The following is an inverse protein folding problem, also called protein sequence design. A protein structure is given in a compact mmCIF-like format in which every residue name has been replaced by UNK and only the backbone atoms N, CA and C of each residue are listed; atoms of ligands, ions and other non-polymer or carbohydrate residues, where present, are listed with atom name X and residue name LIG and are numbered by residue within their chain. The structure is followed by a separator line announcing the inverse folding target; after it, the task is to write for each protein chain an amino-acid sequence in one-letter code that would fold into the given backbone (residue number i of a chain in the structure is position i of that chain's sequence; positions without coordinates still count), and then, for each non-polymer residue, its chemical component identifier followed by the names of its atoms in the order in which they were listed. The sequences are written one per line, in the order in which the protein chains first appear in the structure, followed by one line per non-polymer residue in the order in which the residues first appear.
data_IF_579192264111
#
_entry.id   IF_579192264111
#
_cell.length_a   1.000
_cell.length_b   1.000
_cell.length_c   1.000
_cell.angle_alpha   90.00
_cell.angle_beta   90.00
_cell.angle_gamma   90.00
#
_symmetry.space_group_name_H-M   'P 1'
#
loop_
_entity.id
_entity.type
_entity.pdbx_description
1 polymer ?
#
# COMPACT_ATOMS: atom_id res chain seq x y z
N UNK A 1 1.06 -51.39 1.51
CA UNK A 1 0.66 -50.11 1.55
C UNK A 1 0.37 -49.55 -0.40
N UNK A 2 -0.51 -49.89 -1.14
CA UNK A 2 -0.65 -49.49 -2.18
C UNK A 2 -0.19 -47.99 -2.30
N UNK A 3 0.00 -47.81 -3.95
CA UNK A 3 0.94 -46.43 -4.26
C UNK A 3 0.30 -45.60 -4.39
N UNK A 4 -1.32 -45.49 -4.14
CA UNK A 4 -2.38 -44.94 -4.02
C UNK A 4 -2.63 -43.88 -2.67
N UNK A 5 -1.93 -44.81 -1.73
CA UNK A 5 -2.28 -44.53 -0.08
C UNK A 5 -0.87 -43.60 0.60
N UNK A 6 0.41 -44.34 0.00
CA UNK A 6 1.74 -43.22 -0.14
C UNK A 6 1.49 -42.02 -0.78
N UNK A 7 0.42 -41.71 -2.20
CA UNK A 7 0.41 -40.51 -2.71
C UNK A 7 -0.55 -39.36 -1.51
N UNK A 8 -1.99 -40.14 -1.10
CA UNK A 8 -3.13 -39.49 -0.25
C UNK A 8 -1.82 -38.98 0.99
N UNK A 9 -1.26 -39.88 1.73
CA UNK A 9 -0.39 -39.77 2.89
C UNK A 9 0.68 -38.23 2.54
N UNK A 10 1.22 -38.25 1.57
CA UNK A 10 1.91 -37.38 1.17
C UNK A 10 1.20 -35.84 0.90
N UNK A 11 0.13 -35.78 0.18
CA UNK A 11 -0.88 -34.65 -0.08
C UNK A 11 -1.32 -33.87 1.39
N UNK A 12 -1.64 -34.76 1.93
CA UNK A 12 -1.78 -34.63 3.75
C UNK A 12 -0.57 -34.10 4.37
N UNK A 13 0.05 -34.42 4.13
CA UNK A 13 1.43 -33.95 4.97
C UNK A 13 1.87 -32.27 4.49
N UNK A 14 1.53 -32.27 2.96
CA UNK A 14 2.00 -30.93 2.37
C UNK A 14 1.02 -30.46 3.02
N UNK A 15 -0.26 -30.63 3.26
CA UNK A 15 -1.53 -29.66 3.37
C UNK A 15 -1.20 -29.50 4.78
N UNK A 16 -0.82 -30.35 5.67
CA UNK A 16 -0.39 -29.66 7.03
C UNK A 16 0.62 -28.95 6.88
N UNK A 17 1.81 -29.10 6.59
CA UNK A 17 3.02 -28.47 6.87
C UNK A 17 2.69 -27.02 6.37
N UNK A 18 1.89 -26.76 4.91
CA UNK A 18 1.15 -25.56 4.62
C UNK A 18 0.58 -24.67 5.47
N UNK A 19 -0.66 -25.14 6.38
CA UNK A 19 -1.57 -24.96 7.12
C UNK A 19 -0.09 -24.42 8.26
N UNK A 20 0.49 -25.15 8.79
CA UNK A 20 1.25 -25.46 9.74
C UNK A 20 2.55 -23.58 9.65
N UNK A 21 2.70 -23.73 8.37
CA UNK A 21 3.90 -22.77 8.02
C UNK A 21 3.18 -21.59 8.32
N UNK A 22 1.27 -21.21 7.68
CA UNK A 22 0.90 -20.53 7.75
C UNK A 22 0.38 -19.98 9.35
N UNK A 23 0.43 -20.61 10.01
CA UNK A 23 -0.34 -20.45 11.58
C UNK A 23 1.33 -19.93 12.19
N UNK A 24 2.70 -19.98 11.66
CA UNK A 24 4.04 -20.00 12.11
C UNK A 24 3.91 -18.50 11.39
N UNK A 25 3.55 -17.85 10.41
CA UNK A 25 3.94 -16.71 9.99
C UNK A 25 2.83 -15.49 10.88
N UNK A 26 1.48 -16.09 10.84
CA UNK A 26 0.42 -15.22 11.53
C UNK A 26 0.95 -14.85 12.82
N UNK A 27 1.78 -16.04 13.37
CA UNK A 27 2.08 -16.05 14.75
C UNK A 27 3.48 -14.93 15.17
N UNK A 28 4.36 -14.82 14.15
CA UNK A 28 5.46 -13.72 13.89
C UNK A 28 4.81 -12.57 14.28
N UNK A 29 3.69 -12.30 12.98
CA UNK A 29 3.46 -10.99 12.77
C UNK A 29 3.10 -10.12 14.19
N UNK A 30 1.70 -10.78 15.02
CA UNK A 30 1.83 -10.23 15.91
C UNK A 30 2.64 -9.44 17.19
N UNK A 31 3.51 -9.97 17.06
CA UNK A 31 4.75 -10.10 17.59
C UNK A 31 5.57 -8.66 17.46
N UNK A 32 5.20 -8.41 15.77
CA UNK A 32 6.59 -7.17 15.53
C UNK A 32 5.52 -5.70 15.23
N UNK A 33 4.33 -5.73 15.73
CA UNK A 33 3.35 -4.52 15.88
C UNK A 33 3.27 -4.02 17.72
N UNK A 34 2.78 -5.27 18.52
CA UNK A 34 3.18 -5.11 19.89
C UNK A 34 4.51 -4.37 20.42
N UNK A 35 5.48 -4.76 19.84
CA UNK A 35 6.98 -4.44 20.20
C UNK A 35 7.20 -2.53 19.81
N UNK A 36 6.34 -2.31 19.21
CA UNK A 36 6.84 -0.61 19.13
C UNK A 36 5.30 0.08 19.20
N UNK A 37 4.58 -0.50 20.27
CA UNK A 37 3.42 0.62 20.83
C UNK A 37 4.04 1.11 22.02
N UNK A 38 4.81 0.98 22.43
CA UNK A 38 5.47 1.79 23.67
C UNK A 38 5.51 3.08 24.29
N UNK A 39 4.58 3.86 23.55
CA UNK A 39 4.95 5.12 24.63
C UNK A 39 5.48 6.52 23.93
N UNK A 40 5.62 6.42 22.90
CA UNK A 40 5.54 7.42 22.13
C UNK A 40 4.28 8.44 21.71
N UNK A 41 4.87 9.44 21.98
CA UNK A 41 3.60 10.45 21.72
C UNK A 41 4.05 10.83 20.14
N UNK A 42 2.88 11.96 19.55
CA UNK A 42 3.08 12.38 18.01
C UNK A 42 4.59 12.64 18.26
N UNK A 43 4.98 12.50 16.63
CA UNK A 43 6.51 12.91 16.71
C UNK A 43 6.28 14.46 16.26
N UNK A 44 7.49 15.50 16.69
CA UNK A 44 7.81 16.21 16.47
C UNK A 44 8.78 16.77 15.73
N UNK A 45 8.51 16.99 14.16
CA UNK A 45 9.35 16.79 13.25
C UNK A 45 9.88 18.32 13.24
N UNK A 46 11.36 17.93 13.10
CA UNK A 46 12.33 19.20 12.26
C UNK A 46 11.69 19.71 10.69
N UNK A 47 11.21 21.07 10.82
CA UNK A 47 10.87 21.68 9.41
C UNK A 47 11.49 21.17 8.38
N UNK A 48 10.64 20.48 7.14
CA UNK A 48 11.25 20.59 5.57
C UNK A 48 11.79 21.80 5.27
N UNK A 49 13.05 21.91 4.59
CA UNK A 49 13.17 22.89 3.60
C UNK A 49 11.84 23.57 3.06
N UNK A 50 11.96 25.01 3.09
CA UNK A 50 11.01 25.83 2.17
C UNK A 50 10.97 25.18 0.88
N UNK A 51 9.52 24.32 0.45
CA UNK A 51 9.44 24.02 -0.88
C UNK A 51 8.59 25.16 -1.77
N UNK A 52 9.46 25.56 -2.92
CA UNK A 52 9.28 25.94 -3.96
C UNK A 52 7.92 25.77 -4.59
N UNK A 53 7.17 24.56 -4.77
CA UNK A 53 6.48 23.81 -5.50
C UNK A 53 5.48 22.68 -4.45
N UNK A 54 4.48 22.50 -4.85
CA UNK A 54 3.55 21.22 -4.34
C UNK A 54 4.51 20.34 -4.59
N UNK A 55 4.47 19.49 -3.50
CA UNK A 55 4.72 18.07 -3.72
C UNK A 55 3.66 17.12 -4.07
N UNK A 56 3.32 16.62 -5.36
CA UNK A 56 2.47 15.66 -6.05
C UNK A 56 2.28 14.02 -5.79
N UNK A 57 0.94 13.80 -4.96
CA UNK A 57 1.67 12.50 -4.27
C UNK A 57 0.04 11.50 -5.32
N UNK A 58 0.23 10.49 -5.17
CA UNK A 58 -0.75 9.85 -5.98
C UNK A 58 -0.37 8.51 -5.05
N UNK A 59 -2.19 7.68 -4.64
CA UNK A 59 -2.29 6.60 -4.79
C UNK A 59 -3.27 5.84 -5.98
N UNK A 60 -2.56 4.33 -5.89
CA UNK A 60 -3.38 4.27 -7.07
C UNK A 60 -3.59 2.37 -7.06
N UNK A 61 -4.89 1.77 -6.72
CA UNK A 61 -4.79 0.58 -6.90
C UNK A 61 -4.35 -0.01 -8.49
N UNK A 62 -3.84 -0.75 -9.18
CA UNK A 62 -3.81 -0.90 -10.43
C UNK A 62 -4.29 -2.07 -11.32
N UNK A 63 -4.88 -3.03 -10.30
CA UNK A 63 -5.74 -4.57 -10.90
C UNK A 63 -4.41 -4.95 -11.79
N UNK A 64 -3.51 -5.38 -10.94
CA UNK A 64 -2.42 -5.85 -12.01
C UNK A 64 -2.75 -7.28 -12.65
N UNK A 65 -3.43 -7.63 -11.96
CA UNK A 65 -4.35 -9.37 -12.96
C UNK A 65 -4.35 -8.89 -14.03
N UNK A 66 -5.33 -7.63 -14.29
CA UNK A 66 -5.96 -7.67 -15.50
C UNK A 66 -5.33 -7.77 -16.80
N UNK A 67 -3.65 -7.63 -16.27
CA UNK A 67 -3.05 -7.90 -17.57
C UNK A 67 -3.16 -9.19 -18.10
N UNK A 68 -3.58 -10.12 -17.82
CA UNK A 68 -4.03 -11.44 -17.86
C UNK A 68 -5.03 -10.96 -18.84
N UNK A 69 -5.77 -10.93 -19.03
CA UNK A 69 -7.06 -10.33 -19.84
C UNK A 69 -6.59 -9.14 -20.99
N UNK A 70 -6.09 -8.11 -20.94
CA UNK A 70 -6.11 -7.21 -21.41
C UNK A 70 -3.97 -6.77 -21.54
N UNK A 71 -3.43 -7.66 -22.47
CA UNK A 71 -1.86 -7.41 -22.71
C UNK A 71 -1.87 -5.87 -22.93
N UNK A 72 -1.06 -5.32 -22.10
CA UNK A 72 -0.73 -3.85 -22.37
C UNK A 72 -1.25 -3.39 -20.89
N UNK A 73 -1.97 -3.40 -20.00
CA UNK A 73 -2.97 -2.79 -19.10
C UNK A 73 -1.66 -2.28 -18.38
N UNK A 74 -0.50 -2.27 -17.87
CA UNK A 74 0.77 -1.52 -17.35
C UNK A 74 0.81 -0.57 -18.22
N UNK A 75 0.95 -0.78 -19.55
CA UNK A 75 1.47 0.25 -19.74
C UNK A 75 0.02 1.60 -20.05
N UNK A 76 -0.87 1.40 -19.86
CA UNK A 76 -1.71 2.43 -19.81
C UNK A 76 -2.00 3.05 -18.83
N UNK A 77 -2.05 1.98 -17.48
CA UNK A 77 -1.14 2.72 -15.86
C UNK A 77 -0.14 3.28 -16.01
N UNK A 78 0.91 3.15 -16.96
CA UNK A 78 1.98 4.29 -16.70
C UNK A 78 1.78 5.79 -17.80
N UNK A 79 0.65 5.57 -18.71
CA UNK A 79 0.23 6.55 -19.13
C UNK A 79 -0.53 7.27 -17.94
N UNK A 80 -1.60 7.10 -17.56
CA UNK A 80 -1.87 7.43 -16.31
C UNK A 80 -1.03 8.03 -15.32
N UNK A 81 0.01 7.46 -14.88
CA UNK A 81 1.16 8.29 -13.87
C UNK A 81 1.81 9.07 -14.71
N UNK A 82 2.08 8.85 -15.74
CA UNK A 82 2.56 9.78 -16.60
C UNK A 82 1.89 11.17 -17.13
N UNK A 83 1.49 11.25 -16.97
CA UNK A 83 -0.09 12.06 -17.31
C UNK A 83 -0.43 12.78 -16.26
N UNK A 84 -0.20 12.76 -15.12
CA UNK A 84 -0.59 12.94 -13.81
C UNK A 84 0.80 13.61 -13.26
N UNK A 85 1.91 13.38 -13.62
CA UNK A 85 3.52 13.91 -13.15
C UNK A 85 3.40 13.73 -11.60
N UNK A 86 2.71 12.64 -11.02
CA UNK A 86 3.63 12.79 -9.58
C UNK A 86 4.49 12.56 -9.31
N UNK A 87 5.14 13.31 -8.25
CA UNK A 87 6.78 13.02 -7.66
C UNK A 87 6.36 11.70 -6.87
N UNK A 88 5.56 11.01 -6.13
CA UNK A 88 5.58 9.92 -5.59
C UNK A 88 4.40 8.86 -6.02
N UNK A 89 4.37 7.90 -5.74
CA UNK A 89 2.97 7.23 -6.02
C UNK A 89 3.07 6.02 -5.35
N UNK A 90 2.21 5.28 -4.52
CA UNK A 90 1.77 3.89 -4.08
C UNK A 90 0.96 3.45 -4.82
N UNK A 91 1.23 2.45 -5.17
CA UNK A 91 0.46 1.10 -5.61
C UNK A 91 0.12 0.14 -5.13
N UNK A 92 -0.96 -0.21 -5.48
CA UNK A 92 -1.46 -1.33 -4.79
C UNK A 92 -1.76 -2.57 -6.07
N UNK A 93 -1.61 -4.06 -5.51
CA UNK A 93 -2.23 -4.94 -6.50
C UNK A 93 -0.85 -5.29 -8.17
N UNK A 94 0.17 -4.81 -7.65
CA UNK A 94 1.26 -5.26 -8.54
C UNK A 94 1.79 -6.71 -8.38
N UNK A 95 1.72 -7.13 -9.75
CA UNK A 95 1.79 -8.27 -9.58
C UNK A 95 3.96 -8.62 -10.28
N UNK A 96 4.07 -9.06 -9.73
CA UNK A 96 5.73 -9.47 -10.18
C UNK A 96 5.90 -10.99 -10.59
N UNK A 97 5.77 -11.43 -11.71
CA UNK A 97 6.05 -12.70 -12.32
C UNK A 97 5.53 -13.93 -12.10
N UNK A 98 4.31 -13.20 -11.90
CA UNK A 98 3.15 -14.32 -11.50
C UNK A 98 2.45 -14.92 -12.79
N UNK A 99 1.80 -16.24 -12.57
CA UNK A 99 0.63 -16.17 -13.98
C UNK A 99 -0.31 -15.49 -14.08
N UNK A 100 -0.97 -14.59 -13.08
CA UNK A 100 -1.67 -13.03 -13.26
C UNK A 100 -1.09 -12.39 -14.25
N UNK A 101 0.43 -11.79 -14.44
CA UNK A 101 0.86 -10.90 -14.95
C UNK A 101 1.59 -11.28 -16.25
N UNK A 102 1.24 -12.83 -16.41
CA UNK A 102 1.39 -13.22 -17.95
C UNK A 102 2.83 -13.65 -17.53
N UNK A 103 3.38 -14.00 -16.23
CA UNK A 103 5.11 -13.78 -15.98
C UNK A 103 5.87 -12.22 -15.81
N UNK A 104 5.41 -11.43 -16.11
CA UNK A 104 6.20 -10.14 -16.59
C UNK A 104 6.46 -9.59 -15.07
N UNK A 105 7.72 -8.62 -15.16
CA UNK A 105 7.72 -7.71 -13.88
C UNK A 105 7.42 -6.79 -13.76
N UNK A 106 5.71 -6.57 -13.69
CA UNK A 106 4.93 -5.16 -13.72
C UNK A 106 5.89 -3.79 -12.98
N UNK A 107 6.32 -4.18 -12.19
CA UNK A 107 7.08 -3.36 -11.29
C UNK A 107 8.65 -2.77 -12.05
N UNK A 108 9.11 -3.31 -12.46
CA UNK A 108 10.43 -2.99 -13.71
C UNK A 108 9.76 -2.69 -14.73
N UNK A 109 8.30 -2.73 -15.76
CA UNK A 109 7.84 -2.01 -16.98
C UNK A 109 7.69 -0.88 -16.68
N UNK A 110 6.85 -0.51 -15.32
CA UNK A 110 6.13 1.12 -14.63
C UNK A 110 7.37 1.90 -14.56
N UNK A 111 8.22 0.98 -13.96
CA UNK A 111 10.35 1.95 -13.83
C UNK A 111 10.11 1.81 -15.11
N UNK A 112 10.99 1.41 -15.95
CA UNK A 112 11.30 1.55 -17.63
C UNK A 112 10.19 2.94 -18.44
N UNK A 113 8.56 2.44 -18.35
CA UNK A 113 7.69 3.24 -18.81
C UNK A 113 7.55 4.92 -17.91
N UNK A 114 8.01 4.83 -17.01
CA UNK A 114 7.65 6.35 -16.03
C UNK A 114 8.93 7.09 -16.21
N UNK A 115 10.07 6.56 -15.76
CA UNK A 115 11.45 6.87 -16.02
C UNK A 115 11.83 7.00 -13.93
N UNK A 116 10.73 6.51 -13.21
CA UNK A 116 10.59 6.78 -11.87
C UNK A 116 11.61 5.63 -11.24
N UNK A 117 12.49 6.02 -9.98
CA UNK A 117 12.26 4.62 -9.06
C UNK A 117 11.64 4.15 -8.59
N UNK A 118 12.00 3.11 -8.51
CA UNK A 118 10.82 1.80 -7.69
C UNK A 118 11.37 1.07 -6.49
N UNK A 119 10.71 0.66 -5.97
CA UNK A 119 10.37 -0.22 -4.96
C UNK A 119 8.99 -1.13 -4.84
N UNK A 120 9.56 -2.53 -5.36
CA UNK A 120 8.03 -3.50 -5.38
C UNK A 120 8.64 -4.24 -3.82
N UNK A 121 7.46 -4.05 -3.21
CA UNK A 121 7.04 -5.26 -1.50
C UNK A 121 5.85 -6.31 -1.30
N UNK A 122 6.46 -7.54 -2.19
CA UNK A 122 5.78 -8.30 -1.81
C UNK A 122 4.65 -8.71 -0.42
N UNK A 123 3.33 -8.70 -0.69
CA UNK A 123 2.97 -9.46 0.46
C UNK A 123 2.99 -10.55 0.68
N UNK A 124 2.96 -11.48 -0.42
CA UNK A 124 3.49 -12.93 -0.37
C UNK A 124 3.39 -13.69 -1.79
N UNK A 125 3.87 -14.48 -1.76
CA UNK A 125 4.67 -15.62 -2.98
C UNK A 125 3.39 -16.12 -3.60
N UNK A 126 3.11 -16.20 -5.05
CA UNK A 126 2.65 -16.93 -5.68
C UNK A 126 2.83 -17.41 -7.18
N UNK A 127 2.99 -18.63 -7.01
CA UNK A 127 3.49 -19.28 -8.22
C UNK A 127 4.74 -18.97 -9.20
N UNK A 128 5.96 -18.65 -7.83
CA UNK A 128 7.59 -18.39 -8.46
C UNK A 128 7.67 -16.92 -8.29
N UNK A 129 6.50 -16.42 -8.34
CA UNK A 129 6.53 -14.91 -8.60
C UNK A 129 5.79 -13.95 -7.11
N UNK A 130 5.75 -12.79 -7.28
CA UNK A 130 5.05 -11.76 -5.80
C UNK A 130 3.57 -11.33 -6.47
N UNK A 131 2.88 -11.14 -5.26
CA UNK A 131 2.07 -9.96 -5.35
C UNK A 131 2.01 -8.75 -4.33
N UNK A 132 1.96 -7.70 -4.48
CA UNK A 132 1.93 -6.86 -3.29
C UNK A 132 2.03 -5.41 -4.06
N UNK A 133 2.29 -4.42 -2.72
CA UNK A 133 2.46 -2.78 -3.25
C UNK A 133 4.15 -2.29 -3.72
N UNK A 134 4.19 -1.40 -4.50
CA UNK A 134 5.15 -1.16 -5.01
C UNK A 134 5.02 0.99 -4.55
N UNK A 135 6.21 1.40 -4.64
CA UNK A 135 6.56 2.70 -4.14
C UNK A 135 7.37 3.58 -5.32
N UNK A 136 6.79 4.46 -6.51
CA UNK A 136 7.46 5.07 -7.17
C UNK A 136 8.07 6.20 -6.52
N UNK A 137 9.09 7.02 -7.23
CA UNK A 137 9.27 8.15 -6.85
C UNK A 137 10.21 8.89 -7.76
N UNK A 138 10.06 10.42 -7.99
CA UNK A 138 11.22 10.84 -8.82
C UNK A 138 12.81 11.13 -7.97
N UNK A 139 12.46 11.14 -6.25
CA UNK A 139 13.29 11.33 -5.61
C UNK A 139 14.37 9.81 -5.23
N UNK A 140 15.08 9.57 -4.62
CA UNK A 140 15.92 9.19 -3.83
C UNK A 140 15.26 7.96 -3.12
N UNK A 141 15.26 6.73 -3.24
CA UNK A 141 14.61 5.64 -1.61
C UNK A 141 15.75 5.44 -1.07
N UNK A 142 16.14 6.38 -0.13
CA UNK A 142 17.05 5.93 1.01
C UNK A 142 17.28 4.69 1.80
N UNK A 143 15.79 4.34 1.92
CA UNK A 143 15.35 3.00 2.39
C UNK A 143 14.19 2.25 2.39
N UNK A 144 13.91 1.14 1.94
CA UNK A 144 12.72 0.42 2.19
C UNK A 144 12.83 -1.04 2.14
N UNK A 145 11.50 -1.34 2.87
CA UNK A 145 11.48 -2.58 3.91
C UNK A 145 9.82 -2.85 3.61
N UNK A 146 9.71 -3.95 3.77
CA UNK A 146 8.05 -4.80 3.64
C UNK A 146 7.54 -5.07 5.46
N UNK A 147 7.06 -4.61 5.77
CA UNK A 147 5.58 -4.85 6.52
C UNK A 147 5.01 -5.79 7.08
N UNK A 148 4.77 -7.16 7.40
CA UNK A 148 3.54 -8.34 7.02
C UNK A 148 2.88 -7.17 8.32
N UNK A 149 1.42 -7.87 7.74
CA UNK A 149 0.20 -7.16 8.33
C UNK A 149 -0.33 -8.08 8.97
N UNK A 150 -1.31 -7.58 10.54
CA UNK A 150 -1.59 -8.80 11.03
C UNK A 150 -2.93 -9.37 10.33
N UNK A 151 -3.49 -10.36 9.67
CA UNK A 151 -4.35 -10.56 8.84
C UNK A 151 -4.58 -12.35 9.01
N UNK A 152 -6.03 -12.53 8.99
CA UNK A 152 -6.90 -13.55 9.18
C UNK A 152 -7.37 -13.93 7.44
N UNK A 153 -6.91 -14.72 6.28
CA UNK A 153 -6.96 -14.61 4.94
C UNK A 153 -5.76 -14.37 4.13
N UNK A 154 -5.83 -13.66 3.47
CA UNK A 154 -4.75 -13.45 2.09
C UNK A 154 -3.58 -11.99 2.53
N UNK A 155 -2.38 -12.30 2.66
CA UNK A 155 -1.29 -12.09 3.54
C UNK A 155 -1.43 -10.23 3.20
N UNK A 156 -1.38 -9.60 4.16
CA UNK A 156 -1.11 -8.14 3.88
C UNK A 156 0.28 -7.54 3.78
N UNK A 157 0.63 -6.38 3.52
CA UNK A 157 1.87 -6.12 4.22
C UNK A 157 1.29 -4.49 3.79
N UNK A 158 2.53 -3.56 4.64
CA UNK A 158 2.91 -2.29 4.04
C UNK A 158 4.42 -1.79 3.37
N UNK A 159 4.81 -1.11 2.73
CA UNK A 159 6.08 -0.79 2.80
C UNK A 159 6.08 0.42 3.85
N UNK A 160 7.18 0.21 4.15
CA UNK A 160 8.17 1.58 5.16
C UNK A 160 9.08 1.86 4.42
N UNK A 161 9.12 3.35 3.96
CA UNK A 161 10.40 3.97 3.29
C UNK A 161 10.49 4.86 3.61
N UNK A 162 12.01 5.42 3.81
CA UNK A 162 12.21 6.81 3.68
C UNK A 162 12.96 7.18 2.21
N UNK A 163 12.36 8.11 2.12
CA UNK A 163 12.71 9.22 0.67
C UNK A 163 13.25 10.89 0.56
N UNK A 164 14.21 11.08 0.27
CA UNK A 164 14.73 12.50 -0.22
C UNK A 164 14.27 12.53 -1.40
N UNK A 165 13.40 13.34 -1.57
CA UNK A 165 13.01 14.59 -2.85
C UNK A 165 13.32 15.98 -2.22
N UNK A 166 13.86 16.58 -3.60
CA UNK A 166 13.79 17.90 -3.51
C UNK A 166 14.42 18.69 -1.98
N UNK A 167 15.32 17.84 -1.67
CA UNK A 167 16.57 17.81 -0.56
C UNK A 167 15.21 18.01 0.83
N UNK A 168 14.05 17.52 0.76
CA UNK A 168 13.18 17.08 2.25
C UNK A 168 13.19 15.51 2.10
N UNK A 169 13.56 15.30 3.23
CA UNK A 169 13.47 13.23 3.64
C UNK A 169 11.73 13.56 4.12
N UNK A 170 11.58 12.19 3.68
CA UNK A 170 9.80 12.10 4.30
C UNK A 170 9.78 10.49 4.25
N UNK A 171 8.84 10.13 5.47
CA UNK A 171 8.87 8.62 5.53
C UNK A 171 7.14 8.25 4.73
N UNK A 172 7.75 7.61 3.77
CA UNK A 172 6.11 7.23 2.81
C UNK A 172 5.80 5.62 2.87
N UNK A 173 4.68 5.57 3.39
CA UNK A 173 3.96 4.01 4.00
C UNK A 173 2.98 3.92 2.78
N UNK A 174 3.39 2.57 2.24
CA UNK A 174 2.10 2.40 0.88
C UNK A 174 1.28 0.78 1.63
N UNK A 175 0.17 1.10 1.19
CA UNK A 175 -0.44 -0.38 1.84
C UNK A 175 -1.67 -0.87 0.87
N UNK A 176 -2.15 -1.94 1.18
CA UNK A 176 -3.43 -2.51 0.41
C UNK A 176 -3.91 -3.50 1.95
N UNK A 177 -5.26 -2.93 2.16
CA UNK A 177 -5.74 -3.52 3.56
C UNK A 177 -6.76 -5.07 3.17
N UNK A 178 -7.24 -5.95 4.74
CA UNK A 178 -7.55 -6.80 4.29
C UNK A 178 -9.72 -6.46 3.60
N UNK A 179 -9.67 -6.93 1.63
CA UNK A 179 -10.82 -6.46 1.27
C UNK A 179 -11.85 -7.26 1.85
N UNK A 180 -11.91 -8.35 1.98
CA UNK A 180 -13.69 -9.37 2.01
C UNK A 180 -13.55 -9.92 3.02
N UNK A 181 -15.14 -10.42 3.36
CA UNK A 181 -15.56 -11.14 4.15
C UNK A 181 -15.86 -10.57 5.69
N UNK A 182 -16.04 -11.42 6.91
CA UNK A 182 -17.10 -10.78 7.61
C UNK A 182 -15.68 -10.72 8.48
N UNK A 183 -14.55 -11.45 8.44
CA UNK A 183 -13.91 -10.62 9.26
C UNK A 183 -12.56 -9.56 8.88
N UNK A 184 -13.32 -9.07 7.45
CA UNK A 184 -11.96 -7.81 7.08
C UNK A 184 -12.34 -6.50 7.80
N UNK A 185 -13.11 -6.59 8.64
CA UNK A 185 -13.25 -5.20 9.35
C UNK A 185 -12.33 -5.13 10.62
N UNK A 186 -12.03 -6.42 11.13
CA UNK A 186 -11.33 -6.82 12.36
C UNK A 186 -10.68 -6.81 11.95
N UNK A 187 -9.68 -7.41 10.63
CA UNK A 187 -8.39 -7.72 10.23
C UNK A 187 -8.05 -6.09 9.78
N UNK A 188 -8.74 -5.36 9.53
CA UNK A 188 -8.06 -3.85 9.35
C UNK A 188 -8.50 -3.00 9.98
N UNK A 189 -9.27 -3.58 11.47
CA UNK A 189 -8.63 -2.81 12.75
C UNK A 189 -7.35 -2.82 13.25
N UNK A 190 -7.02 -4.26 13.14
CA UNK A 190 -5.35 -5.23 13.99
C UNK A 190 -4.14 -4.41 13.29
N UNK A 191 -4.85 -4.02 11.52
CA UNK A 191 -3.78 -3.63 10.38
C UNK A 191 -3.59 -2.19 10.46
N UNK A 192 -4.67 -1.45 11.01
CA UNK A 192 -4.34 -0.03 11.42
C UNK A 192 -3.65 0.32 12.51
N UNK A 193 -4.19 -0.48 13.50
CA UNK A 193 -3.06 -0.46 14.76
C UNK A 193 -1.67 -0.82 14.20
N UNK A 194 -1.45 -1.65 14.04
CA UNK A 194 0.08 -1.56 13.64
C UNK A 194 0.95 -0.72 12.52
N UNK A 195 0.10 -0.40 12.02
CA UNK A 195 0.32 0.87 10.52
C UNK A 195 0.67 2.71 11.64
N UNK A 196 -0.63 2.53 12.85
CA UNK A 196 -0.46 3.58 13.78
C UNK A 196 0.88 3.38 14.70
N UNK A 197 1.22 2.28 14.62
CA UNK A 197 2.54 2.26 15.80
C UNK A 197 3.71 2.58 15.06
N UNK A 198 3.77 2.06 13.67
CA UNK A 198 5.10 2.61 12.93
C UNK A 198 5.06 4.07 12.62
N UNK A 199 4.07 4.66 12.13
CA UNK A 199 3.54 6.18 11.95
C UNK A 199 3.79 6.95 12.90
N UNK A 200 4.10 6.63 14.31
CA UNK A 200 4.25 7.38 15.97
C UNK A 200 5.74 7.09 15.64
N UNK A 201 6.38 6.31 15.57
CA UNK A 201 7.75 5.79 15.13
C UNK A 201 8.91 7.05 14.14
N UNK A 202 7.61 7.10 13.34
CA UNK A 202 8.57 8.21 12.40
C UNK A 202 9.28 9.10 12.61
N UNK A 203 10.37 9.62 12.61
CA UNK A 203 11.37 9.99 12.95
C UNK A 203 11.20 11.94 11.71
N UNK A 204 10.19 11.36 10.66
CA UNK A 204 10.38 12.29 9.25
C UNK A 204 9.01 12.69 9.37
N UNK A 205 8.34 13.98 8.59
CA UNK A 205 7.03 13.76 8.00
C UNK A 205 6.78 13.00 7.34
N UNK A 206 5.45 12.28 7.59
CA UNK A 206 4.85 11.31 6.75
C UNK A 206 4.16 11.39 5.63
N UNK A 207 3.63 10.45 5.16
CA UNK A 207 2.69 10.34 3.89
C UNK A 207 2.12 8.35 3.97
N UNK A 208 0.64 8.69 4.01
CA UNK A 208 0.30 7.36 4.15
C UNK A 208 -0.59 6.96 2.65
N UNK A 209 -0.12 6.10 1.63
CA UNK A 209 -1.01 5.52 0.79
C UNK A 209 -1.10 4.15 1.05
N UNK A 210 -2.71 4.07 0.28
CA UNK A 210 -3.57 2.96 -0.13
C UNK A 210 -4.32 2.74 -0.53
N UNK A 211 -5.02 1.20 -0.84
CA UNK A 211 -6.59 0.91 -0.51
C UNK A 211 -6.99 0.60 0.69
N UNK A 212 -7.42 0.77 1.85
CA UNK A 212 -7.95 0.89 2.76
C UNK A 212 -9.42 -0.26 2.74
N UNK A 213 -9.76 -0.43 1.85
CA UNK A 213 -10.95 -1.74 1.49
C UNK A 213 -12.34 -1.23 2.76
N UNK A 214 -12.12 0.30 2.83
CA UNK A 214 -13.10 0.94 3.63
C UNK A 214 -13.37 2.09 3.66
N UNK A 215 -14.85 2.32 3.13
CA UNK A 215 -15.27 4.02 3.11
C UNK A 215 -15.17 4.44 4.44
N UNK A 216 -14.80 5.53 4.73
CA UNK A 216 -14.25 6.86 5.59
C UNK A 216 -15.51 6.54 6.98
N UNK A 217 -16.67 6.44 7.01
CA UNK A 217 -17.42 6.05 7.77
C UNK A 217 -17.53 4.80 8.60
N UNK A 218 -16.59 4.24 8.42
CA UNK A 218 -16.07 2.78 9.14
C UNK A 218 -15.46 2.82 10.33
N UNK A 219 -15.94 2.40 11.25
CA UNK A 219 -15.37 2.60 12.55
C UNK A 219 -14.17 2.63 12.90
N UNK A 220 -13.49 1.55 12.02
CA UNK A 220 -11.87 1.04 12.16
C UNK A 220 -11.45 2.13 11.52
N UNK A 221 -11.68 2.93 10.63
CA UNK A 221 -11.39 4.33 9.61
C UNK A 221 -10.95 5.38 10.71
N UNK A 222 -12.91 5.77 11.55
CA UNK A 222 -12.71 6.94 12.27
C UNK A 222 -12.02 6.72 13.74
N UNK A 223 -11.02 5.06 13.82
CA UNK A 223 -10.51 4.98 15.21
C UNK A 223 -9.02 5.34 14.94
N UNK A 224 -8.83 5.02 13.07
CA UNK A 224 -7.00 5.42 13.29
C UNK A 224 -6.74 6.95 12.60
N UNK A 225 -7.85 7.42 12.18
CA UNK A 225 -8.11 9.22 12.37
C UNK A 225 -7.51 9.66 13.48
N UNK A 226 -8.35 9.31 14.70
CA UNK A 226 -8.31 9.88 15.89
C UNK A 226 -7.26 9.74 16.49
N UNK A 227 -6.62 8.03 16.66
CA UNK A 227 -5.29 7.53 17.33
C UNK A 227 -3.97 8.21 16.32
N UNK A 228 -4.13 8.84 15.12
CA UNK A 228 -2.72 8.96 14.95
C UNK A 228 -2.75 10.59 14.37
N UNK A 229 -3.67 11.34 14.81
CA UNK A 229 -3.43 13.09 14.61
C UNK A 229 -3.22 12.88 13.32
N UNK A 230 -3.72 12.31 12.08
CA UNK A 230 -3.23 12.05 10.39
C UNK A 230 -4.91 12.89 9.64
N UNK A 231 -4.47 13.85 8.88
CA UNK A 231 -5.21 14.29 8.08
C UNK A 231 -5.47 13.25 6.99
N UNK A 232 -6.64 12.91 6.28
CA UNK A 232 -7.33 12.68 5.25
C UNK A 232 -6.94 13.66 4.05
N UNK A 233 -5.81 13.50 2.86
CA UNK A 233 -6.01 14.67 2.09
C UNK A 233 -7.34 14.38 1.27
N UNK A 234 -8.04 14.98 0.99
CA UNK A 234 -9.13 15.48 0.78
C UNK A 234 -10.45 14.71 1.11
N UNK A 235 -11.40 15.26 2.05
CA UNK A 235 -12.49 14.55 2.68
C UNK A 235 -13.50 14.26 1.58
N UNK A 236 -13.83 15.58 0.64
CA UNK A 236 -14.56 14.47 0.00
C UNK A 236 -14.40 14.82 -1.86
N UNK A 237 -13.63 13.77 -1.97
CA UNK A 237 -13.23 13.84 -3.46
C UNK A 237 -13.80 12.77 -4.11
N UNK A 238 -15.01 12.15 -3.66
CA UNK A 238 -15.61 11.41 -4.83
C UNK A 238 -15.14 10.11 -4.23
N UNK A 239 -16.05 8.74 -5.53
CA UNK A 239 -15.95 7.92 -5.38
C UNK A 239 -14.08 7.42 -5.77
N UNK A 240 -13.66 5.99 -5.50
CA UNK A 240 -12.48 5.52 -5.83
C UNK A 240 -12.33 4.22 -6.75
N UNK A 241 -13.47 3.62 -6.40
CA UNK A 241 -14.32 2.54 -6.92
C UNK A 241 -15.37 2.33 -7.45
N UNK A 242 -15.10 2.58 -8.94
CA UNK A 242 -16.97 2.33 -9.33
C UNK A 242 -17.82 1.53 -9.09
N UNK A 243 -17.15 0.20 -9.30
CA UNK A 243 -18.43 -0.75 -9.21
C UNK A 243 -19.09 -0.80 -7.54
N UNK A 244 -18.66 -0.22 -6.36
CA UNK A 244 -19.35 -0.61 -5.20
C UNK A 244 -19.68 0.75 -4.85
N UNK A 245 -19.57 2.25 -5.76
CA UNK A 245 -20.00 3.25 -5.01
C UNK A 245 -19.30 3.87 -3.75
N UNK A 246 -18.05 3.40 -3.53
CA UNK A 246 -17.38 3.42 -2.58
C UNK A 246 -16.23 4.43 -2.99
N UNK A 247 -15.62 4.99 -1.90
CA UNK A 247 -13.79 5.75 -1.64
C UNK A 247 -13.41 4.42 -0.64
N UNK A 248 -12.21 4.49 -0.90
CA UNK A 248 -11.67 3.01 -0.03
C UNK A 248 -9.84 3.63 -0.38
N UNK A 249 -9.93 4.30 -1.15
CA UNK A 249 -7.96 4.48 -1.33
C UNK A 249 -8.17 6.32 -0.84
N UNK A 250 -7.16 6.20 0.04
CA UNK A 250 -6.50 7.13 0.73
C UNK A 250 -5.51 7.87 0.38
N UNK A 251 -5.15 9.27 0.40
CA UNK A 251 -3.64 9.66 0.70
C UNK A 251 -3.80 10.51 2.45
N UNK A 252 -2.89 10.19 2.97
CA UNK A 252 -2.64 10.58 4.65
C UNK A 252 -1.98 11.31 4.52
N UNK A 253 -1.84 12.24 5.48
CA UNK A 253 -0.19 13.06 5.98
C UNK A 253 -0.28 13.39 7.56
N UNK A 254 0.78 13.56 7.89
CA UNK A 254 0.84 14.78 9.43
C UNK A 254 -0.07 15.91 9.23
N UNK A 255 -0.06 17.05 10.33
CA UNK A 255 -0.65 18.15 10.32
C UNK A 255 0.31 18.93 9.96
N UNK A 256 1.29 18.77 9.50
CA UNK A 256 2.37 19.68 8.97
C UNK A 256 2.29 20.26 7.37
N UNK A 257 1.75 19.47 6.92
CA UNK A 257 1.52 19.06 5.19
C UNK A 257 -0.03 20.16 5.22
N UNK A 258 -0.57 21.17 4.36
CA UNK A 258 -1.54 21.92 3.79
C UNK A 258 -1.59 20.93 2.68
N UNK A 259 -2.69 20.42 2.74
CA UNK A 259 -3.51 20.18 1.38
C UNK A 259 -4.14 21.75 0.21
N UNK A 260 -3.25 21.32 -0.68
CA UNK A 260 -3.42 22.70 -2.04
C UNK A 260 -4.81 22.19 -2.28
N UNK A 261 -4.60 20.66 -2.92
CA UNK A 261 -5.83 20.19 -4.12
C UNK A 261 -5.55 19.00 -3.78
N UNK A 262 -6.89 18.05 -3.88
CA UNK A 262 -7.15 16.55 -4.21
C UNK A 262 -8.63 16.12 -5.32
N UNK A 263 -7.92 15.49 -6.19
CA UNK A 263 -8.83 15.02 -7.26
C UNK A 263 -8.85 13.59 -7.41
N UNK A 264 -9.77 12.90 -7.90
CA UNK A 264 -9.88 11.36 -8.11
C UNK A 264 -10.01 11.40 -9.57
N UNK A 265 -9.42 10.86 -10.45
CA UNK A 265 -8.85 10.91 -11.89
C UNK A 265 -9.81 9.80 -12.55
N UNK A 266 -10.37 10.19 -13.07
CA UNK A 266 -11.78 9.29 -13.65
C UNK A 266 -11.02 8.91 -14.51
N UNK A 267 -10.31 7.94 -14.77
CA UNK A 267 -9.38 6.64 -15.93
C UNK A 267 -10.12 5.39 -16.13
N UNK A 268 -9.97 4.48 -16.86
CA UNK A 268 -10.34 3.50 -17.09
C UNK A 268 -9.66 2.07 -17.21
N UNK A 269 -7.96 2.60 -16.91
CA UNK A 269 -7.65 1.12 -17.15
C UNK A 269 -7.11 -0.10 -15.85
N UNK A 270 -8.01 0.39 -14.55
CA UNK A 270 -8.21 -0.05 -13.35
C UNK A 270 -9.66 -0.21 -12.89
N UNK A 271 -10.29 -1.04 -12.01
CA UNK A 271 -11.58 -0.95 -11.50
C UNK A 271 -11.25 0.16 -10.43
N UNK A 272 -10.06 0.32 -10.22
CA UNK A 272 -10.20 2.04 -9.21
C UNK A 272 -9.66 2.78 -9.88
N UNK A 273 -9.97 4.17 -9.37
CA UNK A 273 -10.13 5.24 -9.93
C UNK A 273 -8.43 5.92 -9.34
N UNK A 274 -7.30 6.35 -9.64
CA UNK A 274 -6.73 6.90 -8.97
C UNK A 274 -7.08 8.16 -7.99
N UNK A 275 -6.27 8.35 -6.62
CA UNK A 275 -6.02 10.00 -6.05
C UNK A 275 -5.29 10.56 -6.15
N UNK A 276 -4.87 11.62 -6.41
CA UNK A 276 -3.68 12.51 -6.42
C UNK A 276 -4.11 13.84 -5.50
N UNK A 277 -3.00 14.06 -4.83
CA UNK A 277 -3.09 15.23 -4.10
C UNK A 277 -1.72 16.34 -4.00
N UNK A 278 -2.07 17.38 -3.68
CA UNK A 278 -1.13 18.62 -4.19
C UNK A 278 -0.96 18.90 -3.04
N UNK A 279 0.64 18.92 -2.13
CA UNK A 279 1.12 18.82 -0.87
C UNK A 279 2.24 19.94 -0.85
N UNK A 280 1.91 21.03 0.15
CA UNK A 280 2.84 22.04 0.39
C UNK A 280 3.04 21.61 2.14
N UNK A 281 4.38 21.60 2.37
CA UNK A 281 4.72 21.49 3.76
C UNK A 281 4.70 23.17 4.29
N UNK A 282 4.02 23.44 4.90
CA UNK A 282 4.04 24.25 5.59
C UNK A 282 4.20 24.97 7.47
N UNK A 283 5.20 24.03 7.70
CA UNK A 283 6.17 24.77 9.24
C UNK A 283 7.10 25.42 8.72
#
# INVERSE_FOLDING_TARGET
MTVLRRIVIVLVVIVLLWFAYRALAIYRFRSACDARDAGKGPPSHEGLPAQTRPLVVMTYNIAGHDELIDGGHIQKIAAVIRAAKPDIVGLQEVHRRTWQSRFHDQAQELQAATGMNIFFGPSFSEAGGGFGNAILTRGHIVSAKVVPLPVKGEPRSMIESVIDIDGATIDVYVTHLSAWGKLAARSRGEQLHCLAAHIRSSPHPYLLLGDFNAPPERDEIQAFRKLNAAQICGEDIGITIPSLRERIDYIWSDFGWRVVSTEVLKTGPSDHYPVVAQLLWSR
#
